data_IF_052490427371
#
_entry.id   IF_052490427371
#
_cell.length_a   1.000
_cell.length_b   1.000
_cell.length_c   1.000
_cell.angle_alpha   90.00
_cell.angle_beta   90.00
_cell.angle_gamma   90.00
#
_symmetry.space_group_name_H-M   'P 1'
#
loop_
_entity.id
_entity.type
_entity.pdbx_description
1 polymer ?
#
# COMPACT_ATOMS: atom_id res chain seq x y z
N UNK A 1 17.21 -2.56 -15.32
CA UNK A 1 15.89 -2.75 -14.29
C UNK A 1 15.21 -1.50 -13.84
N UNK A 2 16.20 -0.36 -14.04
CA UNK A 2 15.40 0.82 -13.31
C UNK A 2 13.98 1.15 -13.58
N UNK A 3 13.60 0.86 -14.55
CA UNK A 3 12.03 1.13 -14.82
C UNK A 3 11.54 0.31 -13.91
N UNK A 4 11.16 -0.87 -12.90
CA UNK A 4 10.72 -1.25 -11.86
C UNK A 4 10.99 -0.82 -10.51
N UNK A 5 11.65 0.57 -10.38
CA UNK A 5 11.85 1.58 -9.15
C UNK A 5 10.73 2.16 -9.33
N UNK A 6 10.25 2.91 -10.67
CA UNK A 6 9.45 4.00 -10.65
C UNK A 6 8.06 3.12 -11.17
N UNK A 7 7.93 1.87 -11.93
CA UNK A 7 6.54 1.27 -12.14
C UNK A 7 6.85 0.20 -12.32
N UNK A 8 5.57 -0.87 -11.53
CA UNK A 8 5.84 -2.51 -11.82
C UNK A 8 6.10 -2.63 -13.49
N UNK A 9 6.71 -3.57 -13.79
CA UNK A 9 6.92 -4.61 -15.14
C UNK A 9 6.38 -5.46 -15.03
N UNK A 10 5.18 -6.09 -16.38
CA UNK A 10 4.68 -7.09 -16.45
C UNK A 10 5.21 -7.66 -16.44
N UNK A 11 5.27 -9.06 -16.27
CA UNK A 11 6.21 -10.03 -17.38
C UNK A 11 4.50 -11.16 -17.56
N UNK A 12 4.54 -11.40 -18.99
CA UNK A 12 3.67 -12.28 -19.63
C UNK A 12 4.04 -13.08 -20.02
N UNK A 13 3.39 -14.58 -20.13
CA UNK A 13 3.75 -16.21 -20.38
C UNK A 13 2.45 -16.10 -21.17
N UNK A 14 2.36 -16.24 -22.44
CA UNK A 14 1.26 -16.54 -23.33
C UNK A 14 0.63 -15.07 -23.14
N UNK A 15 -1.04 -14.66 -23.75
CA UNK A 15 -1.75 -13.21 -23.28
C UNK A 15 -1.88 -13.11 -22.30
N UNK A 16 -1.58 -13.82 -21.34
CA UNK A 16 -1.82 -13.78 -19.56
C UNK A 16 -0.53 -13.26 -19.30
N UNK A 17 -1.03 -12.20 -17.72
CA UNK A 17 0.14 -11.51 -16.63
C UNK A 17 0.79 -12.98 -15.97
N UNK A 18 1.75 -13.14 -16.25
CA UNK A 18 2.50 -14.16 -15.33
C UNK A 18 2.91 -13.81 -14.23
N UNK A 19 3.47 -12.69 -14.25
CA UNK A 19 4.19 -12.13 -12.74
C UNK A 19 4.28 -10.89 -12.97
N UNK A 20 4.87 -9.82 -11.51
CA UNK A 20 5.12 -8.08 -11.73
C UNK A 20 6.83 -8.23 -11.54
N UNK A 21 7.03 -7.05 -11.68
CA UNK A 21 8.35 -7.09 -11.18
C UNK A 21 7.96 -5.68 -10.61
N UNK A 22 8.91 -5.02 -8.85
CA UNK A 22 8.24 -4.26 -8.59
C UNK A 22 9.89 -3.88 -8.03
N UNK A 23 9.85 -2.50 -7.32
CA UNK A 23 10.73 -2.33 -6.41
C UNK A 23 10.60 -2.81 -5.22
N UNK A 24 11.75 -2.75 -4.07
CA UNK A 24 11.59 -3.22 -2.41
C UNK A 24 10.28 -2.08 -1.81
N UNK A 25 10.18 -0.94 -2.58
CA UNK A 25 9.62 -0.32 -1.15
C UNK A 25 8.20 -0.20 -1.82
N UNK A 26 8.04 -0.53 -3.34
CA UNK A 26 6.72 -0.66 -3.65
C UNK A 26 5.89 -1.79 -2.68
N UNK A 27 6.81 -3.24 -3.06
CA UNK A 27 6.00 -4.12 -2.24
C UNK A 27 5.84 -4.29 -1.01
N UNK A 28 6.94 -3.25 0.05
CA UNK A 28 6.90 -3.25 1.45
C UNK A 28 5.62 -2.24 1.69
N UNK A 29 5.04 -1.44 0.86
CA UNK A 29 3.81 -0.31 1.00
C UNK A 29 2.95 -1.36 0.70
N UNK A 30 2.78 -2.22 -0.27
CA UNK A 30 1.57 -2.72 -0.69
C UNK A 30 1.29 -3.99 1.03
N UNK A 31 2.86 -5.06 1.14
CA UNK A 31 2.50 -5.81 2.49
C UNK A 31 1.68 -5.12 3.48
N UNK A 32 2.32 -3.97 3.64
CA UNK A 32 1.85 -2.60 4.79
C UNK A 32 0.85 -2.51 5.14
N UNK A 33 0.19 -2.08 3.58
CA UNK A 33 -1.14 -1.70 3.65
C UNK A 33 -2.42 -3.19 3.95
N UNK A 34 -1.78 -4.29 3.41
CA UNK A 34 -2.93 -5.13 3.33
C UNK A 34 -2.72 -5.08 4.55
N UNK A 35 -1.73 -5.62 5.31
CA UNK A 35 -1.84 -5.72 6.86
C UNK A 35 -2.46 -5.09 7.46
N UNK A 36 -2.80 -3.19 7.86
CA UNK A 36 -3.24 -2.11 8.34
C UNK A 36 -5.13 -2.68 7.46
N UNK A 37 -5.51 -3.06 6.55
CA UNK A 37 -6.64 -3.69 5.91
C UNK A 37 -7.12 -4.91 6.42
N UNK A 38 -6.50 -5.53 6.73
CA UNK A 38 -6.64 -6.95 7.63
C UNK A 38 -7.23 -6.20 9.07
N UNK A 39 -6.58 -5.71 9.48
CA UNK A 39 -6.59 -4.91 11.17
C UNK A 39 -8.04 -4.53 11.04
N UNK A 40 -9.30 -4.57 11.62
CA UNK A 40 -10.20 -3.90 11.60
C UNK A 40 -10.47 -2.94 12.78
N UNK A 41 -9.52 -3.08 14.09
CA UNK A 41 -9.42 -1.96 15.01
C UNK A 41 -8.61 -0.39 13.92
N UNK A 42 -7.82 -0.89 13.19
CA UNK A 42 -6.99 0.19 12.23
C UNK A 42 -8.06 0.70 11.48
N UNK A 43 -8.99 0.02 10.30
CA UNK A 43 -9.71 0.30 9.52
C UNK A 43 -10.90 1.36 9.92
N UNK A 44 -11.29 1.27 11.59
CA UNK A 44 -12.25 1.99 12.35
C UNK A 44 -11.60 3.50 12.57
N UNK A 45 -10.55 3.68 12.83
CA UNK A 45 -9.70 4.84 12.75
C UNK A 45 -9.17 5.48 11.38
N UNK A 46 -9.02 4.84 10.67
CA UNK A 46 -9.09 5.20 9.35
C UNK A 46 -10.49 5.88 8.08
N UNK A 47 -11.28 5.03 8.69
CA UNK A 47 -12.95 5.56 8.64
C UNK A 47 -13.50 7.09 9.41
N UNK A 48 -12.82 7.01 10.87
CA UNK A 48 -13.58 8.05 11.70
C UNK A 48 -12.43 9.38 11.27
N UNK A 49 -13.54 10.60 11.06
CA UNK A 49 -13.13 11.56 11.38
C UNK A 49 -11.88 12.15 11.78
N UNK A 50 -10.54 12.04 11.89
CA UNK A 50 -9.84 12.81 13.06
C UNK A 50 -10.08 14.24 13.30
N UNK A 51 -11.13 14.40 14.90
CA UNK A 51 -10.98 15.73 15.17
C UNK A 51 -9.83 16.29 15.45
N UNK A 52 -8.97 16.94 14.94
CA UNK A 52 -7.73 17.15 15.13
C UNK A 52 -7.96 18.74 15.82
N UNK A 53 -9.20 19.00 16.88
CA UNK A 53 -9.47 20.34 17.62
C UNK A 53 -8.96 19.87 19.43
N UNK A 54 -8.56 18.47 19.92
CA UNK A 54 -8.73 18.02 20.68
C UNK A 54 -6.67 18.34 21.43
N UNK A 55 -6.06 18.62 20.27
CA UNK A 55 -4.49 18.99 21.33
C UNK A 55 -4.22 20.55 21.26
N UNK A 56 -5.03 21.61 21.37
CA UNK A 56 -4.89 23.20 21.42
C UNK A 56 -5.24 23.38 22.73
N UNK A 57 -5.58 22.58 23.68
CA UNK A 57 -5.96 23.72 25.37
C UNK A 57 -4.66 22.63 26.31
N UNK A 58 -4.10 22.95 26.14
CA UNK A 58 -2.88 22.76 27.87
C UNK A 58 -1.76 23.72 27.69
#
# INVERSE_FOLDING_TARGET
MKEAEEHPIRITRRPEAAAFILSREQMDAIVETLEILANPDAMKLLHTPLDIRRHTQA
#
